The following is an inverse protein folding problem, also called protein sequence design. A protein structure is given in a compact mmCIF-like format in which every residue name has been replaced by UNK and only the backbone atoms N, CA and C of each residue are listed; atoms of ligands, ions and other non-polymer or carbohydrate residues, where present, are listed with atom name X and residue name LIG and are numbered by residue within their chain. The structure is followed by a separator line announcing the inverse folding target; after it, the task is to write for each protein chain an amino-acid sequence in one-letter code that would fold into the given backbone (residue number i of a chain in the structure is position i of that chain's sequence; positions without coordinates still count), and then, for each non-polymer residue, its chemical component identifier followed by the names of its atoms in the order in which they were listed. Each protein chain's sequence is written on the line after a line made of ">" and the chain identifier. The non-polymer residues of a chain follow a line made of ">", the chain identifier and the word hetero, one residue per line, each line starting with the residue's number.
data_IF_104765159358
#
_entry.id   IF_104765159358
#
_cell.length_a   1.000
_cell.length_b   1.000
_cell.length_c   1.000
_cell.angle_alpha   90.00
_cell.angle_beta   90.00
_cell.angle_gamma   90.00
#
_symmetry.space_group_name_H-M   'P 1'
#
loop_
_entity.id
_entity.type
_entity.pdbx_description
1 polymer ?
#
# COMPACT_ATOMS: atom_id res chain seq x y z
N UNK A 1 -14.94 8.59 2.28
CA UNK A 1 -14.23 10.09 2.26
C UNK A 1 -14.04 10.79 1.46
N UNK A 2 -14.75 10.98 0.81
CA UNK A 2 -14.52 12.32 -0.65
C UNK A 2 -15.56 12.73 -1.05
N UNK A 3 -15.61 14.02 -1.66
CA UNK A 3 -16.59 14.59 -1.73
C UNK A 3 -16.29 15.59 -3.51
N UNK A 4 -17.05 15.95 -4.45
CA UNK A 4 -16.51 16.83 -5.25
C UNK A 4 -16.34 18.46 -4.92
N UNK A 5 -14.73 18.56 -5.65
CA UNK A 5 -14.74 20.32 -5.17
C UNK A 5 -15.66 20.94 -5.75
N UNK A 6 -16.04 22.42 -4.73
CA UNK A 6 -16.15 23.27 -4.95
C UNK A 6 -15.80 24.69 -5.78
N UNK A 7 -14.30 24.46 -5.57
CA UNK A 7 -13.76 25.22 -6.84
C UNK A 7 -13.31 24.76 -8.15
N UNK A 8 -13.56 23.31 -8.46
CA UNK A 8 -13.47 22.82 -9.34
C UNK A 8 -13.81 21.65 -9.74
N UNK A 9 -14.54 21.07 -10.49
CA UNK A 9 -15.81 20.16 -11.02
C UNK A 9 -14.88 19.01 -10.67
N UNK A 10 -13.77 19.11 -11.79
CA UNK A 10 -13.25 17.88 -12.13
C UNK A 10 -12.00 17.16 -11.37
N UNK A 11 -11.98 17.92 -9.97
CA UNK A 11 -11.27 17.70 -8.50
C UNK A 11 -12.03 17.37 -7.76
N UNK A 12 -11.27 16.34 -6.60
CA UNK A 12 -12.29 15.64 -5.79
C UNK A 12 -11.35 16.45 -4.39
N UNK A 13 -12.43 16.66 -3.44
CA UNK A 13 -11.59 17.04 -2.14
C UNK A 13 -11.70 15.93 -1.41
N UNK A 14 -10.78 15.97 -0.34
CA UNK A 14 -11.03 14.66 0.42
C UNK A 14 -10.92 15.24 2.03
N UNK A 15 -12.09 14.68 2.90
CA UNK A 15 -12.58 14.56 3.58
C UNK A 15 -11.47 14.57 5.23
N UNK A 16 -10.55 13.63 4.84
CA UNK A 16 -9.86 13.48 5.95
C UNK A 16 -8.57 14.50 6.38
N UNK A 17 -7.87 14.97 4.76
CA UNK A 17 -6.77 16.54 5.00
C UNK A 17 -7.20 16.78 4.02
N UNK A 18 -8.33 17.68 3.88
CA UNK A 18 -8.70 18.63 3.12
C UNK A 18 -8.14 18.96 1.63
N UNK A 19 -7.31 18.04 0.84
CA UNK A 19 -6.20 18.17 -0.30
C UNK A 19 -7.94 17.76 -1.36
N UNK A 20 -7.65 18.98 -2.43
CA UNK A 20 -8.14 18.62 -3.47
C UNK A 20 -7.05 17.51 -4.87
N UNK A 21 -7.60 16.48 -5.31
CA UNK A 21 -6.53 15.72 -5.95
C UNK A 21 -7.84 15.24 -7.61
N UNK A 22 -7.30 15.37 -8.46
CA UNK A 22 -8.27 14.87 -10.12
C UNK A 22 -8.20 13.24 -9.73
N UNK A 23 -7.36 12.48 -8.98
CA UNK A 23 -7.39 10.68 -8.61
C UNK A 23 -7.86 10.46 -6.94
N UNK A 24 -8.72 10.78 -6.52
CA UNK A 24 -9.70 10.34 -5.28
C UNK A 24 -8.64 8.94 -4.70
N UNK A 25 -8.66 7.98 -5.95
CA UNK A 25 -8.38 6.35 -5.32
C UNK A 25 -6.99 6.43 -4.93
N UNK A 26 -6.25 7.06 -6.10
CA UNK A 26 -4.98 7.32 -6.03
C UNK A 26 -4.27 7.97 -4.20
N UNK A 27 -5.12 8.90 -4.40
CA UNK A 27 -5.07 9.91 -3.09
C UNK A 27 -5.35 8.70 -1.66
N UNK A 28 -6.53 7.81 -1.77
CA UNK A 28 -6.92 7.43 -0.68
C UNK A 28 -5.96 6.56 0.10
N UNK A 29 -4.65 6.02 -1.12
CA UNK A 29 -3.76 5.19 -0.90
C UNK A 29 -2.61 6.01 0.36
N UNK A 30 -2.61 7.28 0.10
CA UNK A 30 -1.81 8.08 1.02
C UNK A 30 -2.38 7.96 2.39
N UNK A 31 -3.30 7.87 2.74
CA UNK A 31 -4.27 7.14 4.20
C UNK A 31 -4.24 6.40 4.22
N UNK A 32 -4.59 5.23 3.50
CA UNK A 32 -3.97 3.74 3.84
C UNK A 32 -2.48 3.56 4.07
N UNK A 33 -2.18 3.55 5.03
CA UNK A 33 -1.11 2.47 5.58
C UNK A 33 -1.14 1.56 5.66
N UNK A 34 -1.17 1.15 4.21
CA UNK A 34 -1.53 -0.40 4.31
C UNK A 34 -0.20 -1.28 4.23
N UNK A 35 0.70 -1.69 5.33
CA UNK A 35 1.52 -2.20 5.90
C UNK A 35 1.68 -3.48 5.15
N UNK A 36 2.35 -4.33 4.36
CA UNK A 36 2.41 -5.40 3.66
C UNK A 36 3.27 -5.71 4.46
N UNK A 37 3.21 -6.94 5.27
CA UNK A 37 3.76 -7.70 6.20
C UNK A 37 4.72 -8.86 5.80
N UNK A 38 5.60 -9.29 5.90
CA UNK A 38 5.95 -10.34 5.29
C UNK A 38 6.20 -11.82 6.14
N UNK A 39 5.67 -12.84 5.27
CA UNK A 39 5.10 -14.18 5.62
C UNK A 39 6.21 -15.04 6.41
N UNK A 40 7.37 -14.25 6.50
CA UNK A 40 8.67 -15.05 6.89
C UNK A 40 9.82 -14.41 8.17
N UNK A 41 9.29 -13.37 8.61
CA UNK A 41 9.95 -12.41 9.02
C UNK A 41 9.30 -11.25 9.73
N UNK A 42 9.10 -9.94 10.99
CA UNK A 42 8.42 -9.48 11.62
C UNK A 42 8.85 -8.23 10.07
N UNK A 43 9.44 -8.34 9.35
CA UNK A 43 9.69 -6.67 8.22
C UNK A 43 8.05 -6.36 7.74
N UNK A 44 7.91 -5.22 7.64
CA UNK A 44 7.27 -4.74 7.30
C UNK A 44 6.95 -3.57 5.99
N UNK A 45 6.37 -3.68 4.77
CA UNK A 45 6.36 -2.50 4.05
C UNK A 45 5.09 -1.71 3.57
N UNK A 46 5.26 -0.56 3.00
CA UNK A 46 4.53 0.35 2.51
C UNK A 46 4.06 0.16 1.27
N UNK A 47 4.73 -0.64 0.12
CA UNK A 47 4.63 -1.59 -0.83
C UNK A 47 4.68 -2.85 -0.85
N UNK A 48 3.50 -3.47 -1.88
CA UNK A 48 3.73 -4.72 -2.17
C UNK A 48 5.28 -5.25 -3.05
N UNK A 49 5.86 -4.50 -4.01
CA UNK A 49 6.80 -4.65 -4.58
C UNK A 49 7.93 -4.88 -3.93
N UNK A 50 8.22 -3.80 -3.09
CA UNK A 50 9.18 -3.93 -2.02
C UNK A 50 9.26 -5.01 -1.07
N UNK A 51 8.12 -5.07 -0.48
CA UNK A 51 7.94 -6.59 -0.10
C UNK A 51 8.27 -8.02 -0.95
N UNK A 52 7.53 -8.01 -1.99
CA UNK A 52 8.03 -9.36 -2.82
C UNK A 52 9.77 -8.96 -3.28
N UNK A 53 10.43 -8.13 -3.28
CA UNK A 53 11.90 -7.84 -3.72
C UNK A 53 12.40 -8.41 -2.39
N UNK A 54 12.24 -7.84 -1.25
CA UNK A 54 12.85 -8.38 0.11
C UNK A 54 12.45 -10.20 0.23
N UNK A 55 11.42 -10.48 0.01
CA UNK A 55 11.06 -11.62 0.10
C UNK A 55 11.98 -12.70 -0.68
N UNK A 56 12.26 -12.14 -2.13
CA UNK A 56 13.07 -12.98 -3.21
C UNK A 56 14.41 -12.74 -2.52
N UNK A 57 15.37 -11.66 -2.20
CA UNK A 57 16.71 -11.57 -1.61
C UNK A 57 16.82 -12.29 -0.74
N UNK A 58 16.14 -11.94 0.52
CA UNK A 58 16.16 -12.52 2.19
C UNK A 58 15.36 -13.99 2.39
N UNK A 59 14.47 -14.36 1.67
CA UNK A 59 13.60 -15.65 1.81
C UNK A 59 14.00 -16.87 0.89
N UNK A 60 14.97 -16.35 -0.28
CA UNK A 60 14.79 -17.34 -1.49
C UNK A 60 14.81 -18.55 -0.95
N UNK A 61 15.23 -19.10 -0.08
CA UNK A 61 15.39 -20.62 0.57
C UNK A 61 13.75 -20.99 0.57
N UNK A 62 13.24 -19.86 1.02
CA UNK A 62 11.33 -20.70 1.00
C UNK A 62 10.68 -20.77 -0.31
N UNK A 63 11.38 -20.25 -1.23
CA UNK A 63 10.77 -19.86 -2.55
C UNK A 63 11.21 -21.58 -3.02
N UNK A 64 12.24 -21.85 -3.02
CA UNK A 64 12.64 -23.21 -3.77
C UNK A 64 12.14 -24.50 -2.78
N UNK A 65 11.71 -24.80 -1.80
CA UNK A 65 11.57 -25.99 -0.97
C UNK A 65 10.65 -26.44 -0.95
N UNK A 66 9.17 -25.60 -1.22
CA UNK A 66 7.88 -25.56 -0.60
C UNK A 66 7.49 -25.34 0.93
N UNK A 67 8.40 -24.77 1.37
CA UNK A 67 8.33 -24.44 2.95
C UNK A 67 7.22 -23.44 2.95
N UNK A 68 6.45 -23.77 4.36
CA UNK A 68 4.78 -22.90 4.35
C UNK A 68 5.23 -21.99 5.12
N UNK A 69 4.62 -20.90 5.07
CA UNK A 69 5.14 -19.41 5.71
C UNK A 69 5.05 -20.06 6.99
N UNK A 70 5.56 -19.11 8.19
CA UNK A 70 4.95 -18.97 9.50
C UNK A 70 4.29 -17.84 9.43
N UNK A 71 2.84 -17.94 9.26
CA UNK A 71 1.59 -16.96 9.62
C UNK A 71 1.62 -15.95 8.51
#
# INVERSE_FOLDING_TARGET
>A
MFESSTTNALLWRCKACSKEVTNRWHHFHSHTTQRSFCPYCPATYSRIDTLRSHVRSKHTMYLLNSVKPVV
#
